data_IF_841698925062
#
_entry.id   IF_841698925062
#
_cell.length_a   1.000
_cell.length_b   1.000
_cell.length_c   1.000
_cell.angle_alpha   90.00
_cell.angle_beta   90.00
_cell.angle_gamma   90.00
#
_symmetry.space_group_name_H-M   'P 1'
#
loop_
_entity.id
_entity.type
_entity.pdbx_description
1 polymer ?
#
# COMPACT_ATOMS: atom_id res chain seq x y z
N UNK A 1 -14.60 -0.05 8.18
CA UNK A 1 -12.84 0.64 8.52
C UNK A 1 -12.66 0.80 10.00
N UNK A 2 -11.19 0.28 10.26
CA UNK A 2 -11.18 0.33 11.61
C UNK A 2 -11.29 1.39 12.29
N UNK A 3 -11.59 1.76 13.37
CA UNK A 3 -11.38 3.24 14.02
C UNK A 3 -9.69 3.79 14.25
N UNK A 4 -9.59 4.79 13.78
CA UNK A 4 -8.32 5.54 13.99
C UNK A 4 -8.07 5.84 15.55
N UNK A 5 -8.82 5.68 16.36
CA UNK A 5 -8.91 5.75 17.78
C UNK A 5 -8.56 4.67 18.32
N UNK A 6 -8.29 3.26 17.82
CA UNK A 6 -7.55 1.99 18.37
C UNK A 6 -6.07 2.01 18.42
N UNK A 7 -5.81 2.54 17.06
CA UNK A 7 -4.26 2.68 17.32
C UNK A 7 -4.01 3.79 17.57
N UNK A 8 -4.33 4.50 18.40
CA UNK A 8 -4.12 5.86 19.11
C UNK A 8 -3.78 5.53 20.79
N UNK A 9 -4.69 4.25 21.40
CA UNK A 9 -5.10 3.39 22.47
C UNK A 9 -3.99 2.52 22.22
N UNK A 10 -3.74 1.62 21.44
CA UNK A 10 -2.65 0.85 21.03
C UNK A 10 -0.90 1.36 21.08
N UNK A 11 -0.66 2.85 20.38
CA UNK A 11 -0.07 3.53 20.70
C UNK A 11 0.34 4.36 22.26
N UNK A 12 -0.75 4.94 22.89
CA UNK A 12 -0.47 4.82 24.23
C UNK A 12 0.05 3.91 25.31
N UNK A 13 -0.67 2.62 25.07
CA UNK A 13 -0.28 1.42 25.79
C UNK A 13 0.86 1.00 25.88
N UNK A 14 1.86 1.23 24.53
CA UNK A 14 3.23 0.76 24.18
C UNK A 14 4.20 1.90 24.48
N UNK A 15 3.79 3.37 24.50
CA UNK A 15 4.59 4.29 25.50
C UNK A 15 4.78 4.67 26.42
N UNK A 16 3.59 3.75 26.92
CA UNK A 16 3.34 3.92 28.69
C UNK A 16 4.19 3.21 29.30
N UNK A 17 4.25 1.59 28.63
CA UNK A 17 5.27 0.44 29.06
C UNK A 17 6.48 0.86 29.17
N UNK A 18 6.89 1.12 27.80
CA UNK A 18 7.84 1.86 27.00
C UNK A 18 9.00 2.78 28.69
N UNK A 19 7.44 3.39 29.04
CA UNK A 19 8.03 4.09 30.17
C UNK A 19 8.20 3.88 31.62
N UNK A 20 7.52 2.79 31.93
CA UNK A 20 7.37 2.05 33.22
C UNK A 20 6.33 2.57 33.66
N UNK A 21 5.00 3.63 32.87
CA UNK A 21 4.21 3.90 33.82
C UNK A 21 2.64 2.95 33.24
N UNK A 22 2.08 3.20 34.61
CA UNK A 22 1.07 1.94 35.01
C UNK A 22 -0.28 2.50 34.80
N UNK A 23 -1.52 2.15 34.92
CA UNK A 23 -2.97 2.55 34.17
C UNK A 23 -3.18 2.99 36.39
N UNK A 24 -2.58 2.86 37.05
CA UNK A 24 -2.66 3.23 38.36
C UNK A 24 -2.19 5.34 38.27
N UNK A 25 -0.71 4.91 37.47
CA UNK A 25 -0.31 6.65 37.27
C UNK A 25 -1.46 7.24 36.08
N UNK A 26 -1.92 6.80 35.11
CA UNK A 26 -2.93 7.55 34.13
C UNK A 26 -4.28 7.53 34.69
N UNK A 27 -4.92 6.51 35.64
CA UNK A 27 -5.44 6.71 36.46
C UNK A 27 -5.51 7.98 37.60
N UNK A 28 -4.67 8.14 38.09
CA UNK A 28 -4.07 9.64 39.01
C UNK A 28 -4.13 10.59 38.28
N UNK A 29 -3.38 10.66 36.66
CA UNK A 29 -3.35 11.77 35.87
C UNK A 29 -4.95 12.50 35.70
N UNK A 30 -5.44 11.52 34.98
CA UNK A 30 -6.50 11.62 34.32
C UNK A 30 -8.32 11.87 35.79
N UNK A 31 -7.38 11.99 37.16
CA UNK A 31 -8.34 11.63 37.89
C UNK A 31 -9.40 11.05 37.89
N UNK A 32 -9.30 9.68 37.69
CA UNK A 32 -9.95 8.39 37.65
C UNK A 32 -9.92 7.35 38.44
N UNK A 33 -10.44 6.29 38.54
CA UNK A 33 -10.65 5.25 39.36
C UNK A 33 -9.73 4.14 38.33
N UNK A 34 -9.07 2.89 38.30
CA UNK A 34 -8.50 2.59 37.46
C UNK A 34 -9.17 1.92 36.74
N UNK A 35 -10.33 1.49 37.15
CA UNK A 35 -11.56 0.36 36.73
C UNK A 35 -12.20 1.43 35.59
N UNK A 36 -12.27 2.99 35.78
CA UNK A 36 -12.61 3.56 34.61
C UNK A 36 -11.73 3.98 33.91
N UNK A 37 -10.79 4.01 33.97
CA UNK A 37 -9.12 4.04 33.00
C UNK A 37 -9.16 3.08 32.39
N UNK A 38 -9.25 1.97 32.77
CA UNK A 38 -9.07 0.43 32.08
C UNK A 38 -10.35 0.69 31.07
N UNK A 39 -11.28 0.86 31.35
CA UNK A 39 -12.96 1.21 30.37
C UNK A 39 -12.70 1.95 29.09
N UNK A 40 -11.75 3.07 29.69
CA UNK A 40 -11.61 4.31 28.34
C UNK A 40 -10.21 3.33 27.59
N UNK A 41 -9.17 2.98 28.45
CA UNK A 41 -7.93 2.61 27.64
C UNK A 41 -8.53 1.29 26.77
N UNK A 42 -9.92 0.75 26.50
CA UNK A 42 -10.28 -0.90 26.22
C UNK A 42 -11.80 -0.34 25.20
N UNK A 43 -11.82 0.88 25.09
CA UNK A 43 -13.54 1.54 24.41
C UNK A 43 -12.45 2.22 23.27
N UNK A 44 -13.38 2.41 22.28
CA UNK A 44 -13.25 2.62 20.86
C UNK A 44 -13.17 4.21 20.59
N UNK A 45 -13.21 4.86 22.18
CA UNK A 45 -13.65 6.73 22.72
C UNK A 45 -13.13 6.64 23.23
N UNK A 46 -11.93 8.00 23.38
CA UNK A 46 -11.22 8.69 23.81
C UNK A 46 -10.79 10.10 23.38
N UNK A 47 -11.01 11.24 24.63
CA UNK A 47 -11.33 12.46 24.49
C UNK A 47 -9.79 12.86 23.95
N UNK A 48 -9.52 13.88 22.92
CA UNK A 48 -8.09 14.19 22.81
C UNK A 48 -7.38 14.98 23.85
N UNK A 49 -8.59 15.35 24.87
CA UNK A 49 -7.76 16.01 26.70
C UNK A 49 -7.44 15.08 26.87
N UNK A 50 -7.61 13.85 27.09
CA UNK A 50 -7.43 12.22 27.36
C UNK A 50 -5.83 12.08 26.90
N UNK A 51 -5.85 11.89 25.44
CA UNK A 51 -4.67 12.32 24.83
C UNK A 51 -3.72 12.68 25.27
N UNK A 52 -3.96 14.22 25.35
CA UNK A 52 -2.57 15.45 25.51
C UNK A 52 -2.32 15.14 26.97
N UNK A 53 -3.33 14.77 28.12
CA UNK A 53 -2.80 14.63 29.58
C UNK A 53 -2.17 13.57 29.30
N UNK A 54 -2.31 11.84 29.02
CA UNK A 54 -1.36 11.60 28.90
C UNK A 54 -0.28 11.38 28.28
N UNK A 55 -0.09 12.15 27.25
CA UNK A 55 1.07 12.90 26.67
C UNK A 55 2.55 13.64 27.64
N UNK A 56 1.49 14.74 28.36
CA UNK A 56 2.07 15.02 29.15
C UNK A 56 2.64 14.55 30.47
N UNK A 57 2.20 13.53 30.83
CA UNK A 57 2.87 12.35 32.19
C UNK A 57 4.09 11.66 31.28
N UNK A 58 3.74 11.56 29.95
CA UNK A 58 5.11 10.79 29.25
C UNK A 58 5.96 12.02 28.89
N UNK A 59 5.89 13.53 28.80
CA UNK A 59 7.01 14.36 28.44
C UNK A 59 6.71 14.05 27.48
N UNK A 60 6.27 13.99 26.42
CA UNK A 60 6.10 13.93 25.05
C UNK A 60 5.21 15.12 24.21
N UNK A 61 5.55 15.82 23.21
CA UNK A 61 4.35 16.58 22.74
C UNK A 61 3.40 15.94 21.81
N UNK A 62 1.92 16.03 22.25
CA UNK A 62 0.72 15.59 21.86
C UNK A 62 1.31 15.04 19.80
N UNK A 63 1.49 16.54 19.08
CA UNK A 63 2.15 16.64 17.99
C UNK A 63 3.08 15.63 17.23
N UNK A 64 4.04 15.06 18.35
CA UNK A 64 5.10 14.19 17.94
C UNK A 64 4.67 12.80 18.21
N UNK A 65 4.00 12.75 19.40
CA UNK A 65 3.30 11.62 19.82
C UNK A 65 2.02 11.24 18.29
N UNK A 66 1.75 12.12 17.91
CA UNK A 66 0.21 11.96 16.56
C UNK A 66 1.39 11.24 15.75
N UNK A 67 2.02 11.89 15.33
CA UNK A 67 3.27 11.86 14.29
C UNK A 67 4.00 10.41 14.08
N UNK A 68 4.29 9.44 15.75
CA UNK A 68 4.05 8.04 15.59
C UNK A 68 3.54 6.94 15.79
N UNK A 69 2.29 7.49 15.33
CA UNK A 69 1.43 6.66 15.18
C UNK A 69 1.14 6.52 13.46
N UNK A 70 1.33 5.45 13.53
CA UNK A 70 0.80 4.69 11.86
C UNK A 70 -0.31 4.61 11.48
N UNK A 71 -1.10 5.88 11.64
CA UNK A 71 -2.29 6.44 11.34
C UNK A 71 -2.28 5.43 9.82
N UNK A 72 -1.22 5.64 9.08
CA UNK A 72 -1.01 5.26 8.22
C UNK A 72 -0.47 3.85 7.91
N UNK A 73 -1.23 2.83 8.04
CA UNK A 73 -0.67 1.34 7.60
C UNK A 73 0.52 0.93 6.69
N UNK A 74 0.23 1.87 5.47
CA UNK A 74 1.34 2.40 4.33
C UNK A 74 2.58 2.07 4.75
N UNK A 75 3.11 2.34 6.30
CA UNK A 75 4.45 3.06 6.43
C UNK A 75 4.93 1.46 6.41
N UNK A 76 4.77 0.13 6.64
CA UNK A 76 5.08 -1.28 6.38
C UNK A 76 5.04 -1.82 5.18
N UNK A 77 6.34 -1.84 4.58
CA UNK A 77 6.50 -2.60 3.70
C UNK A 77 6.94 -4.04 3.65
N UNK A 78 6.16 -5.16 2.76
CA UNK A 78 6.42 -6.17 2.69
C UNK A 78 6.56 -6.63 0.96
N UNK A 79 7.41 -7.84 1.14
CA UNK A 79 7.99 -8.44 -0.02
C UNK A 79 7.79 -9.79 0.29
N UNK A 80 6.98 -10.43 -1.26
CA UNK A 80 6.96 -11.74 -1.17
C UNK A 80 8.35 -12.24 -1.11
N UNK A 81 8.59 -14.12 -1.05
CA UNK A 81 9.51 -14.78 -1.24
C UNK A 81 9.61 -15.05 -3.03
N UNK A 82 10.81 -15.49 -3.09
CA UNK A 82 10.98 -15.17 -4.36
C UNK A 82 10.06 -16.66 -4.79
N UNK A 83 9.90 -18.02 -4.18
CA UNK A 83 9.15 -19.06 -4.59
C UNK A 83 7.60 -18.64 -4.17
N UNK A 84 7.17 -17.70 -3.47
CA UNK A 84 5.51 -17.59 -3.83
C UNK A 84 5.57 -16.57 -5.03
N UNK A 85 6.57 -15.45 -5.21
CA UNK A 85 6.69 -14.72 -6.69
C UNK A 85 6.02 -15.82 -7.63
N UNK A 86 7.07 -16.72 -7.72
CA UNK A 86 7.29 -17.97 -9.02
C UNK A 86 5.41 -18.66 -9.08
N UNK A 87 5.33 -19.11 -7.78
CA UNK A 87 3.49 -19.77 -7.62
C UNK A 87 2.91 -18.82 -8.20
N UNK A 88 3.07 -17.70 -8.09
CA UNK A 88 1.67 -16.66 -8.25
C UNK A 88 1.65 -16.48 -9.36
N UNK A 89 2.98 -15.86 -10.08
CA UNK A 89 2.56 -15.74 -11.69
C UNK A 89 2.57 -16.67 -12.36
N UNK A 90 2.49 -18.22 -12.04
CA UNK A 90 2.37 -19.31 -12.69
C UNK A 90 0.66 -19.60 -12.34
N UNK A 91 0.05 -19.19 -11.94
CA UNK A 91 -1.37 -19.03 -11.96
C UNK A 91 -1.94 -17.69 -11.09
N UNK A 92 -2.61 -17.23 -12.62
CA UNK A 92 -3.16 -15.68 -13.28
C UNK A 92 -4.30 -15.72 -11.86
N UNK A 93 -5.32 -16.25 -11.72
CA UNK A 93 -6.20 -16.76 -10.87
C UNK A 93 -6.19 -16.33 -9.61
N UNK A 94 -5.02 -17.25 -8.75
CA UNK A 94 -4.62 -17.34 -7.55
C UNK A 94 -3.63 -15.69 -7.49
N UNK A 95 -3.13 -14.94 -8.32
CA UNK A 95 -2.83 -14.00 -8.49
C UNK A 95 -3.24 -12.97 -8.32
N UNK A 96 -4.59 -12.68 -8.96
CA UNK A 96 -5.75 -11.45 -8.78
C UNK A 96 -6.16 -11.66 -7.97
N UNK A 97 -6.83 -12.96 -7.30
CA UNK A 97 -7.61 -13.16 -6.17
C UNK A 97 -6.80 -12.59 -4.91
N UNK A 98 -5.50 -12.73 -4.90
CA UNK A 98 -4.34 -12.36 -3.85
C UNK A 98 -4.39 -10.88 -3.44
N UNK A 99 -4.18 -10.42 -4.97
CA UNK A 99 -4.32 -8.75 -5.29
C UNK A 99 -5.38 -8.24 -4.50
N UNK A 100 -6.83 -8.87 -4.73
CA UNK A 100 -8.43 -8.30 -3.79
C UNK A 100 -7.74 -8.67 -2.37
N UNK A 101 -7.20 -9.40 -1.92
CA UNK A 101 -7.00 -9.65 -0.65
C UNK A 101 -6.33 -8.66 0.23
N UNK A 102 -4.98 -8.56 -0.46
CA UNK A 102 -4.22 -7.12 -0.28
C UNK A 102 -5.35 -5.47 -0.56
N UNK A 103 -5.46 -5.61 -1.46
CA UNK A 103 -7.09 -4.63 -1.27
C UNK A 103 -7.63 -4.27 -0.27
N UNK A 104 -7.92 -5.54 0.63
CA UNK A 104 -8.59 -5.45 2.08
C UNK A 104 -9.65 -6.20 1.34
N UNK A 105 -10.24 -6.76 0.36
CA UNK A 105 -11.44 -7.64 0.16
C UNK A 105 -11.34 -8.56 0.98
N UNK A 106 -12.74 -9.48 1.19
CA UNK A 106 -12.80 -10.12 2.30
C UNK A 106 -13.21 -11.44 0.84
N UNK A 107 -13.17 -12.64 1.09
CA UNK A 107 -13.54 -13.95 0.39
C UNK A 107 -14.91 -13.86 0.15
N UNK A 108 -15.79 -13.63 0.84
CA UNK A 108 -17.28 -13.48 0.65
C UNK A 108 -17.49 -12.18 -0.28
N UNK A 109 -16.74 -11.09 -0.05
CA UNK A 109 -17.10 -9.99 -0.95
C UNK A 109 -16.84 -10.27 -2.43
N UNK A 110 -15.42 -10.84 -2.72
CA UNK A 110 -14.77 -11.45 -3.88
C UNK A 110 -16.05 -12.45 -4.52
N UNK A 111 -16.39 -13.45 -3.74
CA UNK A 111 -17.54 -14.56 -4.07
C UNK A 111 -18.97 -13.31 -4.45
N UNK A 112 -19.21 -12.34 -4.04
CA UNK A 112 -20.33 -11.45 -4.29
C UNK A 112 -20.16 -10.61 -5.75
N UNK A 113 -18.63 -10.03 -5.89
CA UNK A 113 -18.52 -9.08 -6.72
C UNK A 113 -17.98 -9.33 -7.48
N UNK A 114 -17.43 -10.84 -8.00
CA UNK A 114 -16.87 -11.36 -9.21
C UNK A 114 -17.16 -12.44 -9.87
N UNK A 115 -17.41 -12.79 -10.93
CA UNK A 115 -17.58 -13.67 -11.33
C UNK A 115 -16.41 -14.98 -11.52
N UNK A 116 -16.85 -15.75 -9.86
CA UNK A 116 -16.26 -16.98 -9.61
C UNK A 116 -17.07 -17.79 -8.75
N UNK A 117 -17.02 -19.33 -9.19
CA UNK A 117 -18.07 -20.04 -8.46
C UNK A 117 -17.31 -20.24 -6.62
N UNK A 118 -18.28 -21.07 -6.33
CA UNK A 118 -18.00 -21.13 -4.21
C UNK A 118 -16.63 -22.25 -4.47
N UNK A 119 -16.94 -23.45 -5.36
CA UNK A 119 -15.97 -24.65 -5.34
C UNK A 119 -14.74 -23.68 -5.38
N UNK A 120 -14.86 -22.78 -6.57
CA UNK A 120 -13.29 -22.41 -7.38
C UNK A 120 -12.64 -20.98 -6.50
N UNK A 121 -13.51 -20.52 -5.15
CA UNK A 121 -13.65 -19.29 -4.25
C UNK A 121 -12.18 -20.51 -3.26
N UNK A 122 -13.24 -21.71 -2.79
CA UNK A 122 -12.37 -22.70 -1.63
C UNK A 122 -11.07 -23.17 -1.91
N UNK A 123 -10.98 -23.50 -3.85
CA UNK A 123 -9.83 -24.04 -4.12
C UNK A 123 -8.52 -23.33 -3.79
N UNK A 124 -8.71 -22.05 -4.95
CA UNK A 124 -7.94 -20.53 -4.46
C UNK A 124 -7.45 -20.67 -3.04
N UNK A 125 -8.69 -20.40 -2.10
CA UNK A 125 -8.01 -20.04 -0.81
C UNK A 125 -7.15 -21.03 -0.07
N UNK A 126 -7.27 -22.42 -0.05
CA UNK A 126 -6.34 -23.49 0.30
C UNK A 126 -5.20 -23.68 -0.33
N UNK A 127 -4.98 -22.91 -1.60
CA UNK A 127 -4.22 -23.25 -2.22
C UNK A 127 -3.14 -21.78 -2.19
N UNK A 128 -4.04 -20.30 -1.54
CA UNK A 128 -2.99 -19.30 -0.94
C UNK A 128 -2.32 -19.46 0.50
N UNK A 129 -2.96 -20.53 1.29
CA UNK A 129 -2.69 -20.62 2.55
C UNK A 129 -1.62 -21.84 2.30
N UNK A 130 -1.69 -23.05 1.38
CA UNK A 130 -0.41 -23.75 1.15
C UNK A 130 0.92 -22.72 1.02
N UNK A 131 0.48 -21.81 0.63
CA UNK A 131 1.72 -21.07 -0.10
C UNK A 131 2.67 -19.96 1.28
N UNK A 132 1.47 -20.04 2.12
CA UNK A 132 1.81 -19.26 3.12
C UNK A 132 1.69 -17.41 3.32
N UNK A 133 0.54 -17.37 2.30
CA UNK A 133 -0.12 -16.35 1.88
C UNK A 133 -0.81 -15.59 3.25
N UNK A 134 -1.91 -16.57 3.76
CA UNK A 134 -3.28 -16.76 4.36
C UNK A 134 -3.32 -18.14 5.50
N UNK A 135 -4.13 -17.37 6.12
CA UNK A 135 -4.62 -18.47 7.00
C UNK A 135 -6.31 -18.73 6.90
N UNK A 136 -6.86 -19.48 6.07
CA UNK A 136 -8.51 -19.86 6.11
C UNK A 136 -9.04 -20.11 7.53
N UNK A 137 -9.73 -19.57 8.14
CA UNK A 137 -10.11 -19.74 9.33
C UNK A 137 -11.74 -20.00 9.12
N UNK A 138 -12.56 -20.06 10.69
CA UNK A 138 -13.91 -20.70 10.30
C UNK A 138 -14.80 -19.52 9.74
N UNK A 139 -15.40 -20.47 9.52
CA UNK A 139 -16.84 -19.54 8.80
C UNK A 139 -16.74 -18.21 7.65
N UNK A 140 -15.35 -18.88 6.50
CA UNK A 140 -15.09 -17.98 5.43
C UNK A 140 -13.89 -17.17 6.18
N UNK A 141 -13.77 -16.61 6.96
CA UNK A 141 -13.16 -15.82 7.72
C UNK A 141 -11.24 -16.52 7.28
N UNK A 142 -10.60 -15.30 6.44
CA UNK A 142 -9.15 -15.22 6.73
C UNK A 142 -8.22 -14.56 7.83
N UNK A 143 -6.89 -15.18 7.74
CA UNK A 143 -6.40 -14.47 8.65
C UNK A 143 -4.79 -13.68 7.31
N UNK A 144 -4.35 -12.89 7.35
CA UNK A 144 -3.35 -12.39 6.23
C UNK A 144 -2.01 -12.67 6.94
N UNK A 145 -0.85 -13.42 6.46
CA UNK A 145 0.53 -13.80 6.98
C UNK A 145 1.22 -12.69 6.82
N UNK A 146 0.60 -11.02 6.27
CA UNK A 146 1.42 -10.23 5.86
C UNK A 146 0.85 -9.10 6.68
N UNK A 147 1.47 -8.38 7.04
CA UNK A 147 1.02 -6.89 7.30
C UNK A 147 1.62 -5.61 6.39
N UNK A 148 1.07 -4.65 6.28
CA UNK A 148 1.43 -3.57 5.59
C UNK A 148 1.22 -3.63 3.88
N UNK A 149 2.16 -2.31 2.78
CA UNK A 149 1.74 -2.40 1.59
C UNK A 149 2.80 -3.19 1.07
N UNK A 150 2.23 -3.72 -0.02
CA UNK A 150 2.65 -4.99 -0.77
C UNK A 150 4.01 -3.71 -1.97
N UNK A 151 4.93 -4.54 -1.85
CA UNK A 151 5.89 -3.87 -2.96
C UNK A 151 6.54 -5.31 -3.56
N UNK A 152 6.39 -5.18 -4.74
CA UNK A 152 6.96 -5.89 -5.98
C UNK A 152 8.62 -5.65 -5.83
N UNK A 153 9.01 -6.95 -5.81
CA UNK A 153 10.58 -6.46 -6.46
C UNK A 153 10.74 -6.15 -7.72
N UNK A 154 12.14 -5.52 -8.17
CA UNK A 154 11.65 -5.45 -9.77
C UNK A 154 12.22 -6.58 -10.57
N UNK A 155 13.76 -6.94 -9.49
CA UNK A 155 14.28 -8.24 -10.21
C UNK A 155 13.47 -9.29 -9.33
N UNK A 156 12.14 -9.20 -8.87
CA UNK A 156 11.65 -11.03 -8.27
C UNK A 156 10.60 -11.54 -9.74
N UNK A 157 10.66 -12.58 -9.78
CA UNK A 157 9.46 -13.42 -10.56
C UNK A 157 8.28 -12.45 -11.23
N UNK A 158 8.17 -11.70 -10.13
CA UNK A 158 6.96 -11.11 -10.56
C UNK A 158 6.85 -9.84 -11.10
N UNK A 159 7.87 -9.27 -10.36
CA UNK A 159 8.43 -8.06 -10.92
C UNK A 159 8.37 -8.00 -12.17
N UNK A 160 9.50 -8.73 -12.55
CA UNK A 160 9.62 -9.18 -14.03
C UNK A 160 8.69 -9.13 -15.48
N UNK A 161 7.98 -10.64 -14.80
CA UNK A 161 6.77 -10.52 -15.24
C UNK A 161 5.54 -9.66 -15.37
N UNK A 162 5.37 -8.55 -14.29
CA UNK A 162 4.61 -7.60 -14.47
C UNK A 162 5.55 -6.48 -15.02
N UNK A 163 6.27 -6.34 -15.55
CA UNK A 163 7.38 -5.22 -16.23
C UNK A 163 7.27 -6.03 -17.89
N UNK A 164 6.98 -7.11 -18.05
CA UNK A 164 7.04 -7.56 -19.28
C UNK A 164 5.75 -7.69 -20.03
N UNK A 165 4.24 -7.60 -18.88
CA UNK A 165 3.39 -7.76 -18.95
C UNK A 165 2.81 -6.31 -19.89
N UNK A 166 3.26 -5.62 -18.89
CA UNK A 166 2.94 -3.70 -19.39
C UNK A 166 3.70 -3.47 -19.96
N UNK A 167 4.69 -3.67 -20.69
CA UNK A 167 5.63 -3.48 -21.94
C UNK A 167 4.60 -3.05 -22.73
N UNK A 168 4.10 -4.73 -23.01
CA UNK A 168 3.51 -5.67 -24.48
C UNK A 168 2.14 -4.79 -24.23
N UNK A 169 1.28 -5.39 -23.42
CA UNK A 169 -0.18 -5.25 -23.46
C UNK A 169 -0.56 -3.95 -23.40
N UNK A 170 0.04 -2.73 -22.26
CA UNK A 170 -0.27 -2.13 -22.14
C UNK A 170 -0.29 -0.62 -23.52
N UNK A 171 1.18 -1.18 -24.06
CA UNK A 171 1.33 -0.22 -25.29
C UNK A 171 0.73 -0.69 -26.55
N UNK A 172 0.90 -2.13 -27.05
CA UNK A 172 -0.16 -2.54 -28.14
C UNK A 172 -1.36 -1.91 -28.02
N UNK A 173 -1.92 -1.93 -26.80
CA UNK A 173 -3.64 -1.22 -26.91
C UNK A 173 -3.56 -0.03 -27.26
N UNK A 174 -4.26 0.24 -28.51
CA UNK A 174 -4.55 1.86 -29.09
C UNK A 174 -5.16 2.50 -27.76
N UNK A 175 -4.28 3.89 -27.83
CA UNK A 175 -5.17 4.91 -27.19
C UNK A 175 -5.96 6.21 -27.97
N UNK A 176 -7.54 5.39 -27.67
CA UNK A 176 -8.37 5.69 -28.56
C UNK A 176 -9.71 6.08 -28.44
N UNK A 177 -10.02 5.42 -26.91
CA UNK A 177 -11.14 6.05 -25.91
C UNK A 177 -11.28 7.85 -25.15
N UNK A 178 -12.30 7.99 -24.85
CA UNK A 178 -12.10 9.32 -24.24
C UNK A 178 -11.59 9.74 -23.49
N UNK A 179 -10.92 8.54 -22.34
CA UNK A 179 -10.56 8.90 -21.17
C UNK A 179 -8.62 8.94 -21.38
N UNK A 180 -8.48 8.28 -22.67
CA UNK A 180 -7.01 8.08 -22.77
C UNK A 180 -6.38 8.67 -23.04
N UNK A 181 -4.83 8.79 -22.47
CA UNK A 181 -4.18 9.83 -22.48
C UNK A 181 -2.52 9.41 -23.12
N UNK A 182 -1.86 9.71 -24.12
CA UNK A 182 -0.47 9.30 -24.67
C UNK A 182 0.12 10.60 -25.17
N UNK A 183 1.64 10.26 -24.23
CA UNK A 183 2.35 11.88 -24.75
C UNK A 183 3.50 10.91 -24.18
N UNK A 184 4.77 11.74 -25.55
CA UNK A 184 5.89 11.06 -25.53
C UNK A 184 7.03 13.15 -25.30
N UNK A 185 8.09 12.57 -24.67
CA UNK A 185 8.73 14.07 -24.21
C UNK A 185 10.09 13.31 -24.70
N UNK A 186 10.25 14.24 -25.69
CA UNK A 186 11.77 14.58 -26.14
C UNK A 186 13.07 15.06 -25.31
N UNK A 187 13.68 14.76 -23.56
CA UNK A 187 14.43 15.10 -22.83
C UNK A 187 16.04 15.62 -23.07
N UNK A 188 16.55 16.51 -22.91
CA UNK A 188 18.09 16.29 -22.78
C UNK A 188 17.88 16.75 -21.58
N UNK A 189 19.21 16.20 -20.96
CA UNK A 189 19.65 16.02 -19.92
C UNK A 189 21.60 15.87 -19.93
N UNK A 190 21.89 16.77 -18.90
CA UNK A 190 23.37 16.35 -18.83
C UNK A 190 23.91 15.15 -17.90
N UNK A 191 24.49 13.97 -17.22
CA UNK A 191 25.22 13.17 -16.47
C UNK A 191 24.81 13.47 -15.36
N UNK A 192 24.00 12.91 -14.48
CA UNK A 192 23.41 13.57 -12.80
C UNK A 192 22.00 14.15 -13.25
N UNK A 193 21.75 14.95 -14.60
CA UNK A 193 20.08 15.98 -14.10
C UNK A 193 18.99 15.01 -14.25
N UNK A 194 19.14 14.08 -14.25
CA UNK A 194 17.80 13.33 -14.40
C UNK A 194 17.31 13.33 -12.98
N UNK A 195 18.06 13.32 -11.63
CA UNK A 195 18.05 13.24 -10.55
C UNK A 195 16.56 13.86 -9.90
N UNK A 196 16.83 15.12 -10.03
CA UNK A 196 15.19 16.36 -9.42
C UNK A 196 14.40 15.64 -10.48
N UNK A 197 14.11 15.33 -12.04
CA UNK A 197 13.03 14.93 -12.46
C UNK A 197 12.57 13.95 -11.93
N UNK A 198 13.17 12.56 -11.54
CA UNK A 198 12.99 11.49 -10.82
C UNK A 198 12.50 11.61 -9.68
N UNK A 199 12.53 12.50 -8.62
CA UNK A 199 12.31 12.66 -7.52
C UNK A 199 10.82 13.56 -7.75
N UNK A 200 10.79 14.30 -8.36
CA UNK A 200 9.08 15.00 -9.20
C UNK A 200 8.68 13.95 -9.59
N UNK A 201 8.63 13.01 -10.87
CA UNK A 201 8.17 12.42 -11.14
C UNK A 201 7.45 10.75 -9.88
N UNK A 202 8.02 10.87 -8.73
CA UNK A 202 7.70 9.64 -7.46
C UNK A 202 7.27 10.72 -6.68
N UNK A 203 6.80 11.71 -6.40
CA UNK A 203 5.83 13.10 -5.69
C UNK A 203 4.87 13.10 -6.56
N UNK A 204 4.52 13.23 -7.90
CA UNK A 204 3.18 13.21 -8.32
C UNK A 204 2.86 11.69 -8.06
N UNK A 205 3.46 10.68 -8.61
CA UNK A 205 2.86 9.43 -8.56
C UNK A 205 2.28 8.85 -7.37
N UNK A 206 2.93 9.82 -5.81
CA UNK A 206 2.56 9.91 -4.77
C UNK A 206 0.65 10.53 -4.32
N UNK A 207 0.91 11.65 -5.08
CA UNK A 207 -0.48 12.46 -5.12
C UNK A 207 -1.19 11.65 -5.96
N UNK A 208 -1.38 10.87 -7.19
CA UNK A 208 -2.26 10.95 -7.84
C UNK A 208 -2.37 9.39 -6.88
N UNK A 209 -2.03 8.83 -6.39
CA UNK A 209 -2.08 7.36 -5.61
C UNK A 209 -3.15 7.86 -4.70
N UNK A 210 -2.63 8.75 -3.82
CA UNK A 210 -3.62 8.99 -2.90
C UNK A 210 -4.91 9.98 -2.97
N UNK A 211 -5.31 10.31 -4.36
CA UNK A 211 -6.03 11.11 -4.79
C UNK A 211 -7.08 10.03 -5.93
N UNK A 212 -6.62 8.83 -6.45
CA UNK A 212 -7.16 7.53 -6.52
C UNK A 212 -7.76 6.80 -5.16
N UNK A 213 -7.37 6.96 -4.40
CA UNK A 213 -7.86 6.12 -3.39
C UNK A 213 -9.15 6.67 -2.82
N UNK A 214 -8.94 8.00 -2.94
CA UNK A 214 -10.60 8.72 -2.33
C UNK A 214 -11.81 8.32 -3.38
N UNK A 215 -11.78 8.22 -4.50
CA UNK A 215 -12.36 7.22 -5.61
C UNK A 215 -12.81 6.00 -5.41
N UNK A 216 -11.72 5.35 -4.35
CA UNK A 216 -12.06 3.72 -4.77
C UNK A 216 -13.39 3.11 -4.60
N UNK A 217 -13.93 3.69 -3.71
CA UNK A 217 -15.52 3.10 -3.24
C UNK A 217 -16.65 3.93 -4.16
N UNK A 218 -16.26 4.37 -4.98
CA UNK A 218 -16.97 5.04 -5.78
C UNK A 218 -18.17 4.16 -6.64
N UNK A 219 -19.13 3.84 -6.92
CA UNK A 219 -19.74 3.48 -8.02
C UNK A 219 -19.38 3.48 -9.61
N UNK A 220 -19.24 4.27 -9.86
CA UNK A 220 -18.83 5.03 -10.93
C UNK A 220 -17.36 4.84 -11.84
N UNK A 221 -16.75 4.29 -10.29
CA UNK A 221 -15.31 4.47 -10.34
C UNK A 221 -14.82 3.55 -11.63
N UNK A 222 -14.02 3.79 -12.16
CA UNK A 222 -13.12 3.22 -13.50
C UNK A 222 -11.46 2.91 -13.22
N UNK A 223 -11.22 1.64 -13.39
CA UNK A 223 -9.55 1.73 -12.94
C UNK A 223 -8.90 2.08 -14.39
N UNK A 224 -7.84 2.93 -13.84
CA UNK A 224 -7.08 3.46 -14.61
C UNK A 224 -5.48 2.81 -14.66
N UNK A 225 -4.64 2.71 -15.50
CA UNK A 225 -3.21 2.16 -15.86
C UNK A 225 -2.60 4.03 -15.80
N UNK A 226 -1.59 4.01 -15.44
CA UNK A 226 -1.01 4.92 -15.40
C UNK A 226 0.69 3.88 -15.54
N UNK A 227 1.38 4.29 -16.79
CA UNK A 227 2.95 3.86 -17.25
C UNK A 227 3.58 5.41 -16.96
N UNK A 228 4.84 5.72 -16.57
CA UNK A 228 5.93 6.76 -16.44
C UNK A 228 7.14 5.52 -16.85
N UNK A 229 7.94 6.26 -17.24
CA UNK A 229 9.01 6.14 -17.70
C UNK A 229 10.34 6.86 -18.52
N UNK A 230 11.35 6.86 -17.51
CA UNK A 230 12.76 8.00 -18.13
C UNK A 230 14.06 6.87 -17.97
N UNK A 231 14.01 6.93 -19.73
CA UNK A 231 15.58 6.13 -20.08
C UNK A 231 16.13 6.68 -20.90
N UNK A 232 17.47 7.16 -21.15
CA UNK A 232 18.11 7.08 -22.32
C UNK A 232 17.54 6.82 -23.59
N UNK A 233 17.78 7.16 -24.05
CA UNK A 233 16.84 7.51 -25.74
C UNK A 233 17.07 7.32 -26.67
N UNK A 234 17.76 6.66 -27.95
CA UNK A 234 18.14 6.94 -29.39
C UNK A 234 17.07 7.43 -29.92
N UNK A 235 16.32 8.80 -30.70
CA UNK A 235 15.06 8.38 -31.97
C UNK A 235 15.71 7.71 -32.89
N UNK A 236 14.84 6.70 -33.48
CA UNK A 236 15.21 5.89 -34.58
C UNK A 236 15.38 6.89 -35.76
N UNK A 237 15.02 7.85 -35.90
CA UNK A 237 14.86 9.12 -36.59
C UNK A 237 16.42 9.58 -36.59
N UNK A 238 17.67 9.37 -35.79
CA UNK A 238 18.90 10.28 -35.45
C UNK A 238 19.71 9.36 -36.86
N UNK A 239 19.88 8.17 -37.24
CA UNK A 239 20.11 7.79 -38.35
C UNK A 239 19.68 8.33 -39.49
N UNK A 240 18.95 9.52 -39.75
CA UNK A 240 18.12 9.97 -41.10
C UNK A 240 19.86 10.99 -41.32
N UNK A 241 20.84 11.29 -40.11
CA UNK A 241 21.13 12.18 -39.92
C UNK A 241 22.69 12.47 -39.06
N UNK A 242 24.09 12.03 -39.24
CA UNK A 242 25.10 11.77 -37.91
C UNK A 242 25.09 12.96 -37.43
N UNK A 243 25.14 13.61 -36.55
CA UNK A 243 25.59 14.53 -35.38
C UNK A 243 26.89 14.33 -35.83
N UNK A 244 27.37 15.78 -36.69
CA UNK A 244 28.95 16.11 -36.77
C UNK A 244 29.50 15.69 -35.25
N UNK A 245 30.71 15.34 -34.86
CA UNK A 245 31.43 15.20 -33.57
C UNK A 245 31.75 16.80 -33.60
N UNK A 246 31.76 17.43 -32.77
CA UNK A 246 32.29 18.21 -31.67
C UNK A 246 33.69 18.38 -31.91
N UNK A 247 34.58 19.32 -32.62
CA UNK A 247 35.75 19.05 -32.35
C UNK A 247 36.09 20.43 -31.23
N UNK A 248 36.48 19.07 -30.15
CA UNK A 248 36.73 19.69 -28.60
C UNK A 248 38.17 20.60 -29.02
#
# INVERSE_FOLDING_TARGET
MGSNTSLIIDSLKSHLKLRGLSYTDLAKNWKLSVSSTKRIMASEDISLSKIESACELMNIPVGEFLQRIPFDKSSVIFYLTPDQENKLVKDAEALHYFLLIVEGFNPTEILRDYTISAEKNIRILNQLEKWGLLEVLTKSRIKRKFDGQLRFRKEGPLGRHLESLMKTKFFETPFNENDDFFTFLNLNFVPGGTQKLKQKLLQISKELMAESDSHRNHPNAKDFGLVMGLRPWESPFTKAFTRRKKQT
#
